data_IF_890029518048
#
_entry.id   IF_890029518048
#
_cell.length_a   1.000
_cell.length_b   1.000
_cell.length_c   1.000
_cell.angle_alpha   90.00
_cell.angle_beta   90.00
_cell.angle_gamma   90.00
#
_symmetry.space_group_name_H-M   'P 1'
#
loop_
_entity.id
_entity.type
_entity.pdbx_description
1 polymer ?
#
# COMPACT_ATOMS: atom_id res chain seq x y z
N UNK A 1 -12.95 47.85 -4.59
CA UNK A 1 -13.34 48.49 -5.13
C UNK A 1 -12.99 49.05 -6.36
N UNK A 2 -14.03 48.77 -7.29
CA UNK A 2 -13.85 48.68 -8.84
C UNK A 2 -14.17 50.21 -9.09
N UNK A 3 -13.38 51.32 -10.03
CA UNK A 3 -13.88 52.99 -10.49
C UNK A 3 -14.23 53.26 -9.10
N UNK A 4 -13.69 53.54 -7.85
CA UNK A 4 -14.37 53.77 -6.24
C UNK A 4 -15.78 53.67 -5.78
N UNK A 5 -15.88 52.30 -6.62
CA UNK A 5 -17.45 51.28 -5.65
C UNK A 5 -17.06 50.95 -4.93
N UNK A 6 -17.77 50.25 -3.67
CA UNK A 6 -17.38 48.92 -3.52
C UNK A 6 -18.33 48.10 -3.91
N UNK A 7 -17.60 47.14 -4.71
CA UNK A 7 -18.14 45.89 -5.56
C UNK A 7 -17.82 44.64 -4.67
N UNK A 8 -19.40 43.99 -4.41
CA UNK A 8 -19.61 42.92 -4.01
C UNK A 8 -19.95 41.83 -5.07
N UNK A 9 -19.31 40.60 -5.28
CA UNK A 9 -20.04 39.72 -6.25
C UNK A 9 -20.61 38.73 -5.82
N UNK A 10 -21.91 38.59 -6.19
CA UNK A 10 -22.96 37.52 -5.76
C UNK A 10 -22.15 35.91 -6.32
N UNK A 11 -22.06 34.94 -5.38
CA UNK A 11 -21.54 33.85 -5.90
C UNK A 11 -22.27 33.49 -7.17
N UNK A 12 -21.68 33.20 -8.19
CA UNK A 12 -22.72 32.74 -9.76
C UNK A 12 -23.12 30.95 -9.63
N UNK A 13 -23.90 30.60 -10.51
CA UNK A 13 -24.28 29.68 -10.27
C UNK A 13 -23.19 28.73 -11.19
N UNK A 14 -22.63 27.81 -10.24
CA UNK A 14 -22.05 26.37 -10.54
C UNK A 14 -22.09 25.44 -12.00
N UNK A 15 -21.82 26.02 -12.91
CA UNK A 15 -21.78 24.61 -13.90
C UNK A 15 -21.88 23.76 -13.89
N UNK A 16 -21.71 22.91 -14.93
CA UNK A 16 -20.88 21.27 -14.73
C UNK A 16 -19.48 21.39 -14.49
N UNK A 17 -18.84 20.35 -14.00
CA UNK A 17 -17.62 20.92 -13.51
C UNK A 17 -16.68 20.06 -15.41
N UNK A 18 -15.69 20.86 -15.67
CA UNK A 18 -15.19 20.24 -16.61
C UNK A 18 -14.00 19.21 -16.60
N UNK A 19 -13.47 18.66 -17.37
CA UNK A 19 -12.74 17.57 -17.11
C UNK A 19 -11.39 17.50 -16.38
N UNK A 20 -10.87 18.92 -16.36
CA UNK A 20 -9.86 19.10 -15.88
C UNK A 20 -10.29 19.55 -14.46
N UNK A 21 -11.35 20.00 -14.13
CA UNK A 21 -12.16 20.61 -12.87
C UNK A 21 -11.91 18.75 -11.94
N UNK A 22 -12.87 17.60 -12.72
CA UNK A 22 -13.09 16.73 -12.03
C UNK A 22 -11.23 15.47 -11.73
N UNK A 23 -10.68 16.03 -12.94
CA UNK A 23 -8.92 15.11 -12.68
C UNK A 23 -8.62 15.75 -11.40
N UNK A 24 -8.96 17.03 -11.27
CA UNK A 24 -8.47 18.02 -9.95
C UNK A 24 -9.17 17.75 -8.56
N UNK A 25 -10.24 17.29 -8.55
CA UNK A 25 -11.17 16.60 -7.70
C UNK A 25 -10.87 15.27 -7.21
N UNK A 26 -10.03 14.35 -8.30
CA UNK A 26 -9.63 13.11 -8.53
C UNK A 26 -8.53 12.90 -7.49
N UNK A 27 -7.57 14.00 -8.17
CA UNK A 27 -6.12 13.76 -7.68
C UNK A 27 -6.28 14.62 -5.83
N UNK A 28 -7.28 15.72 -5.59
CA UNK A 28 -6.77 15.19 -4.46
C UNK A 28 -7.87 14.63 -3.44
N UNK A 29 -8.77 14.13 -3.54
CA UNK A 29 -9.42 12.80 -3.32
C UNK A 29 -8.14 11.84 -2.90
N UNK A 30 -7.88 11.02 -3.75
CA UNK A 30 -6.31 10.24 -3.65
C UNK A 30 -5.34 10.97 -2.88
N UNK A 31 -4.96 12.11 -2.71
CA UNK A 31 -4.17 12.69 -2.04
C UNK A 31 -4.46 12.79 -0.63
N UNK A 32 -6.02 13.51 0.11
CA UNK A 32 -6.32 13.23 1.26
C UNK A 32 -6.50 11.75 1.67
N UNK A 33 -6.85 10.88 0.65
CA UNK A 33 -6.96 9.31 1.42
C UNK A 33 -5.73 8.86 2.00
N UNK A 34 -4.32 9.45 0.59
CA UNK A 34 -3.41 8.87 1.30
C UNK A 34 -3.22 9.49 2.96
N UNK A 35 -3.02 10.75 2.92
CA UNK A 35 -2.35 11.43 4.02
C UNK A 35 -3.21 11.30 5.44
N UNK A 36 -4.66 11.03 5.06
CA UNK A 36 -5.40 11.03 6.65
C UNK A 36 -5.09 9.71 6.95
N UNK A 37 -3.98 8.93 6.72
CA UNK A 37 -4.50 7.54 7.14
C UNK A 37 -2.36 7.90 7.85
N UNK A 38 -1.53 8.77 7.37
CA UNK A 38 -0.26 9.09 7.93
C UNK A 38 0.04 10.51 8.72
N UNK A 39 -1.11 10.61 9.50
CA UNK A 39 -1.50 11.97 9.96
C UNK A 39 -0.13 12.68 11.29
N UNK A 40 0.09 11.81 12.22
CA UNK A 40 1.08 11.91 13.17
C UNK A 40 2.17 11.93 12.31
N UNK A 41 2.86 10.76 11.58
CA UNK A 41 3.78 10.92 10.92
C UNK A 41 4.06 12.54 10.16
N UNK A 42 3.31 13.26 9.06
CA UNK A 42 3.46 14.02 8.12
C UNK A 42 3.55 14.92 9.51
N UNK A 43 2.90 15.25 10.54
CA UNK A 43 2.74 16.50 11.49
C UNK A 43 4.03 16.49 11.94
N UNK A 44 5.02 15.04 12.17
CA UNK A 44 6.43 15.57 13.03
C UNK A 44 7.15 15.69 11.39
N UNK A 45 7.17 14.68 10.44
CA UNK A 45 8.06 15.14 9.38
C UNK A 45 7.97 16.74 8.51
N UNK A 46 7.11 16.70 8.29
CA UNK A 46 6.79 18.33 7.78
C UNK A 46 6.43 19.56 9.23
N UNK A 47 6.71 19.54 10.21
CA UNK A 47 6.28 20.08 10.94
C UNK A 47 7.53 21.20 11.02
N UNK A 48 8.56 21.19 11.14
CA UNK A 48 9.64 22.02 10.90
C UNK A 48 9.43 23.01 9.81
N UNK A 49 9.59 22.63 8.87
CA UNK A 49 9.22 22.74 7.37
C UNK A 49 7.79 24.24 7.32
N UNK A 50 7.14 23.72 8.55
CA UNK A 50 5.65 24.65 8.52
C UNK A 50 5.62 25.68 9.61
N UNK A 51 6.78 25.19 10.32
CA UNK A 51 7.07 26.72 11.12
C UNK A 51 7.49 28.17 10.80
N UNK A 52 7.34 29.34 10.71
CA UNK A 52 7.41 30.50 10.57
C UNK A 52 6.53 30.48 9.46
N UNK A 53 5.76 29.55 8.79
CA UNK A 53 5.24 29.95 6.99
C UNK A 53 3.30 30.07 7.79
N UNK A 54 3.00 30.46 6.68
CA UNK A 54 1.68 30.41 7.19
C UNK A 54 0.62 29.33 6.87
N UNK A 55 1.56 28.36 6.61
CA UNK A 55 0.94 26.47 5.71
C UNK A 55 1.36 25.61 7.50
N UNK A 56 0.04 24.39 7.17
CA UNK A 56 0.27 23.67 8.26
C UNK A 56 1.71 22.39 7.70
N UNK A 57 1.80 21.67 7.85
CA UNK A 57 2.61 20.09 7.69
C UNK A 57 1.78 19.60 6.98
N UNK A 58 0.29 19.71 6.98
CA UNK A 58 -0.84 19.18 6.16
C UNK A 58 -0.93 19.44 4.73
N UNK A 59 -1.13 21.09 4.60
CA UNK A 59 -1.13 21.75 3.81
C UNK A 59 0.34 21.30 2.86
N UNK A 60 1.60 21.14 3.49
CA UNK A 60 2.69 21.14 2.38
C UNK A 60 2.51 19.91 2.20
N UNK A 61 2.49 18.72 2.72
CA UNK A 61 2.64 17.63 2.78
C UNK A 61 1.28 17.38 1.30
N UNK A 62 0.34 17.74 1.44
CA UNK A 62 -0.96 17.69 0.17
C UNK A 62 -0.71 18.68 -0.61
N UNK A 63 0.44 19.49 -1.19
CA UNK A 63 0.94 20.66 -1.96
C UNK A 63 2.02 19.39 -2.88
N UNK A 64 2.77 18.65 -1.99
CA UNK A 64 4.05 17.91 -2.41
C UNK A 64 3.53 16.89 -3.09
N UNK A 65 2.42 15.66 -2.50
CA UNK A 65 2.10 15.03 -3.12
C UNK A 65 0.99 14.63 -4.13
N UNK A 66 0.25 16.19 -3.90
CA UNK A 66 -0.71 16.03 -5.34
C UNK A 66 -0.10 16.40 -6.76
N UNK A 67 1.47 17.01 -6.41
CA UNK A 67 2.24 17.24 -7.72
C UNK A 67 3.25 16.25 -8.06
N UNK A 68 3.60 15.30 -7.18
CA UNK A 68 4.68 14.60 -7.00
C UNK A 68 4.70 13.55 -7.32
N UNK A 69 3.41 12.39 -6.45
CA UNK A 69 3.23 11.10 -5.92
C UNK A 69 2.20 10.39 -6.44
N UNK A 70 1.50 11.47 -7.68
CA UNK A 70 0.29 10.92 -8.45
C UNK A 70 1.12 10.29 -9.45
N UNK A 71 0.13 9.43 -9.92
CA UNK A 71 0.97 9.10 -11.69
C UNK A 71 -1.00 9.05 -11.74
N UNK A 72 -0.86 8.63 -13.83
CA UNK A 72 -2.32 8.20 -14.23
C UNK A 72 -3.09 9.66 -14.60
N UNK A 73 -3.47 9.20 -15.65
CA UNK A 73 -5.15 10.51 -16.43
C UNK A 73 -6.23 10.04 -15.34
N UNK A 74 -7.09 11.02 -15.59
CA UNK A 74 -8.31 10.84 -15.14
C UNK A 74 -9.23 9.90 -15.89
N UNK A 75 -9.51 9.04 -15.44
CA UNK A 75 -9.94 8.55 -14.15
C UNK A 75 -9.89 7.45 -13.34
N UNK A 76 -8.09 7.32 -13.87
CA UNK A 76 -7.35 6.04 -13.14
C UNK A 76 -5.80 6.58 -12.62
N UNK A 77 -6.17 8.23 -11.72
CA UNK A 77 -4.90 8.67 -11.02
C UNK A 77 -5.22 7.88 -9.45
N UNK A 78 -3.93 7.52 -9.51
CA UNK A 78 -3.00 6.68 -8.03
C UNK A 78 -2.68 7.37 -7.47
N UNK A 79 -2.26 6.70 -6.60
CA UNK A 79 -0.73 6.95 -5.78
C UNK A 79 0.64 6.48 -6.09
N UNK A 80 1.81 7.09 -6.61
CA UNK A 80 3.10 6.60 -6.92
C UNK A 80 3.68 6.54 -5.79
N UNK A 81 3.50 5.03 -5.02
CA UNK A 81 4.32 5.17 -3.65
C UNK A 81 5.74 5.40 -3.69
N UNK A 82 6.72 5.52 -4.75
CA UNK A 82 7.72 5.37 -5.05
C UNK A 82 8.51 7.15 -5.06
N UNK A 83 6.97 7.90 -5.18
CA UNK A 83 7.33 9.43 -5.10
C UNK A 83 7.17 10.18 -3.46
N UNK A 84 6.25 9.33 -2.72
CA UNK A 84 5.52 9.70 -1.72
C UNK A 84 6.99 10.29 -0.68
N UNK A 85 6.89 11.39 0.41
CA UNK A 85 7.83 12.03 1.12
C UNK A 85 7.21 12.32 2.13
N UNK A 86 7.06 11.60 3.36
CA UNK A 86 6.73 11.57 4.77
C UNK A 86 6.98 12.53 5.61
N UNK A 87 8.49 12.79 5.47
CA UNK A 87 9.30 13.71 5.94
C UNK A 87 10.11 14.45 5.25
N UNK A 88 10.47 15.95 5.42
CA UNK A 88 11.17 16.83 4.61
C UNK A 88 12.09 17.51 5.43
N UNK A 89 13.27 17.60 5.56
CA UNK A 89 14.09 18.37 6.56
C UNK A 89 15.62 18.59 6.10
N UNK A 90 16.49 19.01 6.83
CA UNK A 90 17.94 19.54 6.61
C UNK A 90 18.40 18.35 7.54
N UNK A 91 18.34 17.46 8.18
CA UNK A 91 19.04 16.40 8.57
C UNK A 91 20.21 15.40 7.78
N UNK A 92 21.38 15.32 7.62
CA UNK A 92 21.91 14.56 7.00
C UNK A 92 21.46 13.34 6.23
N UNK A 93 21.85 12.47 5.24
CA UNK A 93 21.13 11.29 4.71
C UNK A 93 21.32 10.19 5.72
N UNK A 94 21.09 9.14 6.05
CA UNK A 94 21.43 7.80 7.00
C UNK A 94 21.73 6.71 5.42
N UNK A 95 23.21 6.40 5.73
CA UNK A 95 23.40 5.42 4.64
C UNK A 95 23.14 3.80 5.00
N UNK A 96 22.87 3.10 3.76
CA UNK A 96 23.00 1.32 4.09
C UNK A 96 21.71 1.27 4.54
N UNK A 97 20.84 1.87 4.44
CA UNK A 97 19.39 1.72 5.52
C UNK A 97 18.78 0.25 4.36
N UNK A 98 18.43 -0.75 4.91
CA UNK A 98 17.80 -1.72 4.56
C UNK A 98 16.34 -2.09 4.71
N UNK A 99 15.88 -3.18 4.62
CA UNK A 99 15.11 -3.85 5.05
C UNK A 99 14.97 -5.18 4.55
N UNK A 100 14.40 -6.14 5.30
CA UNK A 100 14.41 -7.45 4.94
C UNK A 100 13.26 -8.01 5.88
N UNK A 101 12.59 -9.25 5.35
CA UNK A 101 10.99 -10.39 6.03
C UNK A 101 12.09 -11.20 6.84
N UNK A 102 11.58 -10.80 8.09
CA UNK A 102 11.64 -12.08 8.86
C UNK A 102 10.75 -13.03 9.69
N UNK A 103 10.70 -13.97 10.51
CA UNK A 103 9.70 -14.42 11.33
C UNK A 103 8.98 -13.16 11.99
N UNK A 104 7.71 -13.23 11.50
CA UNK A 104 6.82 -12.58 12.52
C UNK A 104 6.76 -11.01 12.66
N UNK A 105 7.76 -10.53 11.30
CA UNK A 105 7.88 -9.53 11.18
C UNK A 105 8.20 -8.59 10.24
N UNK A 106 9.52 -7.32 9.80
CA UNK A 106 9.78 -6.85 8.86
C UNK A 106 11.28 -6.11 10.26
N UNK A 107 12.13 -6.87 9.94
CA UNK A 107 13.56 -6.11 10.32
C UNK A 107 14.22 -5.11 9.09
N UNK A 108 15.12 -3.82 9.78
CA UNK A 108 15.21 -2.10 9.11
C UNK A 108 16.45 -1.77 10.02
N UNK A 109 17.80 -2.57 9.08
CA UNK A 109 19.09 -1.54 9.77
C UNK A 109 19.17 -0.53 8.72
N UNK A 110 20.22 0.30 9.29
CA UNK A 110 20.94 1.35 8.74
C UNK A 110 22.24 1.34 9.26
N UNK A 111 23.17 2.10 8.90
CA UNK A 111 24.70 2.39 9.81
C UNK A 111 24.34 3.67 10.52
N UNK A 112 24.67 2.86 12.45
CA UNK A 112 24.60 3.46 13.05
C UNK A 112 25.86 3.83 13.45
N UNK A 113 26.99 4.45 12.37
CA UNK A 113 28.36 5.20 12.63
C UNK A 113 28.00 6.44 13.00
N UNK A 114 29.25 6.76 14.01
CA UNK A 114 29.21 8.26 14.31
C UNK A 114 29.18 9.44 13.17
N UNK A 115 28.75 10.19 13.26
CA UNK A 115 28.78 11.40 12.29
C UNK A 115 28.60 12.83 13.17
N UNK A 116 29.31 13.15 13.52
CA UNK A 116 29.17 14.34 14.35
C UNK A 116 27.58 15.32 13.90
N UNK A 117 27.21 15.49 12.66
CA UNK A 117 25.74 16.15 12.38
C UNK A 117 24.78 15.33 12.49
N UNK A 118 24.83 13.77 13.45
CA UNK A 118 23.85 13.14 13.23
C UNK A 118 24.13 12.25 14.83
N UNK A 119 22.83 12.61 15.46
CA UNK A 119 23.61 12.39 16.91
C UNK A 119 23.04 11.04 17.50
N UNK A 120 23.62 10.11 17.82
CA UNK A 120 23.03 8.46 18.33
C UNK A 120 21.96 8.78 18.83
N UNK A 121 20.97 9.49 20.07
CA UNK A 121 19.99 9.20 20.21
C UNK A 121 18.92 9.76 19.23
N UNK A 122 19.12 10.16 17.91
CA UNK A 122 17.86 10.69 17.30
C UNK A 122 17.03 9.25 17.09
N UNK A 123 15.43 9.95 17.20
CA UNK A 123 14.76 8.81 16.99
C UNK A 123 14.19 8.39 15.86
N UNK A 124 14.13 7.23 15.37
CA UNK A 124 13.59 6.58 14.28
C UNK A 124 12.13 6.68 14.13
N UNK A 125 11.79 6.92 12.95
CA UNK A 125 10.32 7.05 12.48
C UNK A 125 10.01 6.43 11.14
N UNK A 126 9.28 5.07 11.63
CA UNK A 126 8.53 4.55 10.53
C UNK A 126 7.47 4.00 10.01
N UNK A 127 6.90 4.09 8.77
CA UNK A 127 5.48 4.24 7.91
C UNK A 127 5.35 3.06 7.47
N UNK A 128 4.27 1.82 7.44
CA UNK A 128 4.25 0.80 6.94
C UNK A 128 2.67 1.29 5.98
N UNK A 129 3.34 1.34 4.94
CA UNK A 129 1.66 1.77 4.30
C UNK A 129 1.12 0.03 3.79
N UNK A 130 -0.29 -0.39 3.45
CA UNK A 130 -0.93 -1.21 3.32
C UNK A 130 -1.83 -0.60 1.87
N UNK A 131 -1.36 -0.74 0.84
CA UNK A 131 -2.47 0.24 0.16
C UNK A 131 -4.11 -0.29 -0.30
N UNK A 132 -3.59 -1.54 -0.15
CA UNK A 132 -4.72 -2.72 -0.50
C UNK A 132 -6.08 -2.38 1.14
N UNK A 133 -5.55 -2.80 2.21
CA UNK A 133 -5.99 -3.16 3.16
C UNK A 133 -6.37 -1.65 4.02
N UNK A 134 -5.49 -0.81 4.02
CA UNK A 134 -5.28 0.56 4.61
C UNK A 134 -5.08 0.88 5.93
N UNK A 135 -4.66 -0.94 6.26
CA UNK A 135 -4.13 -0.91 7.44
C UNK A 135 -2.77 -0.57 7.81
N UNK A 136 -2.50 0.31 7.97
CA UNK A 136 -0.93 0.93 7.99
C UNK A 136 -0.90 1.53 9.44
N UNK A 137 0.28 1.43 9.76
CA UNK A 137 0.84 1.66 10.67
C UNK A 137 2.05 2.51 11.20
N UNK A 138 2.06 3.70 11.92
CA UNK A 138 3.20 4.47 12.04
C UNK A 138 3.40 3.68 13.52
N UNK A 139 4.75 4.54 13.37
CA UNK A 139 6.12 4.00 14.25
C UNK A 139 6.83 5.69 14.47
N UNK A 140 6.60 6.72 15.26
CA UNK A 140 7.36 7.91 15.41
C UNK A 140 8.69 7.83 16.50
N UNK A 141 8.72 6.80 17.06
CA UNK A 141 9.94 6.17 17.84
C UNK A 141 10.10 4.77 18.13
N UNK A 142 10.53 3.96 17.53
CA UNK A 142 10.88 2.65 17.20
C UNK A 142 11.89 2.14 17.56
N UNK A 143 12.90 2.94 17.69
CA UNK A 143 14.16 2.68 18.01
C UNK A 143 15.54 4.15 18.35
N UNK A 144 16.31 4.07 19.03
CA UNK A 144 17.40 5.20 18.64
C UNK A 144 18.05 4.78 17.42
N UNK A 145 18.68 6.00 16.61
CA UNK A 145 19.77 5.70 15.95
C UNK A 145 21.04 4.97 15.53
N UNK A 146 21.64 5.24 17.20
CA UNK A 146 22.08 4.47 17.76
C UNK A 146 22.42 3.08 17.50
N UNK A 147 20.85 2.04 17.64
CA UNK A 147 20.72 1.19 17.76
C UNK A 147 21.16 0.51 16.61
N UNK A 148 21.24 0.82 15.37
CA UNK A 148 21.37 0.26 13.84
C UNK A 148 20.09 -0.65 13.08
N UNK A 149 19.23 -0.57 14.05
CA UNK A 149 18.45 -1.35 13.66
C UNK A 149 16.78 -1.31 14.35
N UNK A 150 15.90 -1.96 13.73
CA UNK A 150 14.70 -2.08 14.44
C UNK A 150 13.70 -2.96 13.90
N UNK A 151 12.98 -3.61 14.91
CA UNK A 151 11.93 -4.88 14.22
C UNK A 151 10.31 -4.46 14.87
N UNK A 152 9.85 -4.56 13.29
CA UNK A 152 8.35 -4.09 13.54
C UNK A 152 7.28 -5.58 13.23
N UNK A 153 6.73 -5.88 13.93
CA UNK A 153 5.69 -7.25 14.64
C UNK A 153 4.76 -6.67 13.61
N UNK A 154 4.41 -7.55 12.50
CA UNK A 154 3.55 -8.34 11.62
C UNK A 154 2.68 -9.58 11.53
N UNK A 155 1.67 -9.64 11.27
CA UNK A 155 0.53 -10.96 11.41
C UNK A 155 1.48 -11.08 9.90
N UNK A 156 1.20 -12.79 9.66
CA UNK A 156 1.60 -13.52 8.38
C UNK A 156 0.69 -13.01 7.12
N UNK A 157 -0.69 -12.91 7.58
CA UNK A 157 -1.39 -11.99 6.27
C UNK A 157 -1.20 -10.24 6.12
N UNK A 158 -0.29 -9.86 7.09
CA UNK A 158 -0.32 -8.35 6.24
C UNK A 158 1.14 -8.55 5.47
N UNK A 159 2.33 -9.47 6.07
CA UNK A 159 3.38 -9.91 5.39
C UNK A 159 3.35 -10.55 4.22
N UNK A 160 1.89 -11.14 3.46
CA UNK A 160 1.72 -11.32 2.46
C UNK A 160 1.11 -10.45 1.70
N UNK A 161 0.96 -9.36 2.09
CA UNK A 161 0.25 -8.11 1.13
C UNK A 161 1.02 -7.00 0.95
N UNK A 162 0.76 -6.34 -0.22
CA UNK A 162 1.44 -5.23 -0.91
C UNK A 162 2.09 -4.25 0.16
N UNK A 163 3.34 -4.44 0.53
CA UNK A 163 3.88 -2.80 1.91
C UNK A 163 4.63 -2.37 1.26
N UNK A 164 4.57 -1.16 1.73
CA UNK A 164 5.07 0.09 1.18
C UNK A 164 5.56 1.00 2.44
N UNK A 165 6.88 0.41 2.62
CA UNK A 165 7.68 0.62 3.91
C UNK A 165 8.71 1.88 3.42
N UNK A 166 8.76 3.48 4.44
CA UNK A 166 9.32 4.65 4.65
C UNK A 166 9.92 4.71 6.12
N UNK A 167 11.25 4.99 6.34
CA UNK A 167 11.87 5.35 7.62
C UNK A 167 12.31 6.83 7.34
N UNK A 168 12.41 7.54 8.22
CA UNK A 168 12.60 8.60 8.72
C UNK A 168 13.56 8.92 9.83
N UNK A 169 13.78 10.35 10.37
CA UNK A 169 14.98 10.51 11.76
C UNK A 169 14.41 11.71 12.35
N UNK A 170 14.39 11.46 13.18
CA UNK A 170 14.02 13.04 14.11
C UNK A 170 15.44 13.33 15.41
N UNK A 171 15.82 14.35 15.26
CA UNK A 171 16.41 14.56 16.52
C UNK A 171 15.92 14.47 17.84
N UNK A 172 17.12 14.17 18.56
CA UNK A 172 16.34 13.47 20.57
C UNK A 172 15.51 15.11 20.65
N UNK A 173 16.17 16.65 20.19
CA UNK A 173 15.39 17.59 20.69
C UNK A 173 14.45 18.36 19.68
N UNK A 174 14.41 17.56 18.81
CA UNK A 174 13.02 17.38 17.74
C UNK A 174 12.97 19.00 17.10
N UNK A 175 14.46 19.52 16.61
CA UNK A 175 14.88 20.72 16.16
C UNK A 175 14.89 19.97 14.61
N UNK A 176 15.37 18.56 14.34
CA UNK A 176 16.30 18.58 13.13
C UNK A 176 15.56 17.23 12.57
N UNK A 177 14.99 17.52 11.49
CA UNK A 177 14.02 16.04 10.38
C UNK A 177 15.03 15.14 9.47
N UNK A 178 15.09 14.40 9.03
CA UNK A 178 15.59 13.68 7.97
C UNK A 178 14.36 13.72 6.82
N UNK A 179 15.00 14.05 5.48
CA UNK A 179 13.60 13.24 4.44
C UNK A 179 13.85 12.09 4.65
N UNK A 180 12.41 11.30 4.22
CA UNK A 180 11.85 10.18 4.76
C UNK A 180 12.70 9.38 3.01
N UNK A 181 12.80 8.22 3.65
CA UNK A 181 13.77 7.11 2.79
C UNK A 181 12.67 5.98 1.91
N UNK A 182 12.38 5.49 1.01
CA UNK A 182 11.38 4.67 0.33
C UNK A 182 12.44 2.98 0.37
N UNK A 183 11.29 2.19 1.60
CA UNK A 183 12.87 1.10 1.18
C UNK A 183 12.25 -0.33 0.54
N UNK A 184 11.34 0.39 -0.41
CA UNK A 184 10.75 -0.64 -1.66
C UNK A 184 9.85 -1.47 -1.35
N UNK A 185 9.05 -1.86 -2.46
CA UNK A 185 7.79 -2.49 -2.41
C UNK A 185 8.17 -3.63 -2.00
N UNK A 186 7.30 -4.25 -0.76
CA UNK A 186 7.14 -5.99 -0.61
C UNK A 186 6.15 -6.21 -0.91
N UNK A 187 6.37 -7.16 -1.66
CA UNK A 187 5.10 -8.30 -2.17
C UNK A 187 4.72 -7.35 -3.80
N UNK A 188 4.90 -7.06 -4.34
CA UNK A 188 5.18 -6.31 -5.88
C UNK A 188 3.90 -5.08 -5.37
N UNK A 189 3.29 -4.79 -6.76
CA UNK A 189 1.79 -3.98 -6.95
C UNK A 189 1.03 -5.29 -7.10
N UNK A 190 0.23 -5.21 -5.96
CA UNK A 190 -0.95 -6.16 -5.67
C UNK A 190 -1.72 -6.82 -6.46
N UNK A 191 -1.82 -8.13 -6.98
CA UNK A 191 -2.75 -8.64 -7.95
C UNK A 191 -4.57 -7.58 -7.87
N UNK A 192 -4.24 -6.81 -9.19
CA UNK A 192 -5.69 -5.61 -8.96
C UNK A 192 -7.17 -6.95 -8.41
N UNK A 193 -7.54 -6.00 -8.43
CA UNK A 193 -9.30 -7.09 -8.51
C UNK A 193 -9.60 -8.04 -8.85
N UNK A 194 -9.75 -7.77 -10.32
CA UNK A 194 -9.80 -8.67 -11.35
C UNK A 194 -8.82 -9.80 -11.37
N UNK A 195 -7.73 -9.49 -10.87
CA UNK A 195 -6.84 -10.69 -10.69
C UNK A 195 -7.21 -11.71 -9.44
N UNK A 196 -7.39 -11.00 -8.29
CA UNK A 196 -8.04 -11.28 -7.19
C UNK A 196 -8.88 -11.59 -7.51
N UNK A 197 -9.82 -11.77 -7.84
CA UNK A 197 -11.59 -12.27 -8.22
C UNK A 197 -11.45 -13.62 -9.08
N UNK A 198 -10.39 -13.51 -10.31
CA UNK A 198 -9.83 -14.56 -11.13
C UNK A 198 -9.77 -15.82 -10.19
N UNK A 199 -8.36 -15.59 -9.40
CA UNK A 199 -7.77 -16.09 -8.74
C UNK A 199 -8.57 -16.73 -7.53
N UNK A 200 -9.52 -16.14 -6.62
CA UNK A 200 -10.96 -16.84 -6.12
C UNK A 200 -11.80 -17.88 -6.58
N UNK A 201 -12.00 -17.07 -7.75
CA UNK A 201 -12.62 -17.91 -8.60
C UNK A 201 -11.62 -19.06 -9.18
N UNK A 202 -10.53 -19.42 -9.21
CA UNK A 202 -9.80 -20.76 -9.56
C UNK A 202 -9.72 -21.70 -8.50
N UNK A 203 -9.75 -21.02 -7.43
CA UNK A 203 -9.74 -21.45 -6.16
C UNK A 203 -11.31 -22.63 -5.38
N UNK A 204 -11.95 -21.60 -6.10
CA UNK A 204 -13.21 -22.25 -5.65
C UNK A 204 -13.49 -23.37 -6.81
N UNK A 205 -13.39 -23.30 -7.92
CA UNK A 205 -13.19 -24.68 -9.22
C UNK A 205 -12.44 -25.69 -8.97
N UNK A 206 -11.21 -25.13 -8.10
CA UNK A 206 -10.22 -26.07 -7.73
C UNK A 206 -10.56 -27.12 -6.24
N UNK A 207 -11.02 -26.43 -5.28
CA UNK A 207 -11.83 -27.21 -4.65
C UNK A 207 -12.73 -28.11 -4.95
N UNK A 208 -13.52 -27.70 -5.86
CA UNK A 208 -15.11 -28.12 -6.29
C UNK A 208 -14.40 -29.82 -7.17
N UNK A 209 -13.10 -29.43 -8.20
CA UNK A 209 -12.66 -30.28 -8.57
C UNK A 209 -12.11 -31.57 -7.89
N UNK A 210 -11.20 -31.02 -6.35
CA UNK A 210 -10.44 -32.31 -6.00
C UNK A 210 -11.83 -32.85 -5.07
N UNK A 211 -12.96 -32.49 -4.51
CA UNK A 211 -14.17 -33.15 -3.85
C UNK A 211 -14.31 -34.03 -5.14
N UNK A 212 -14.61 -33.72 -6.35
CA UNK A 212 -15.46 -34.35 -7.23
C UNK A 212 -14.50 -35.54 -7.73
N UNK A 213 -13.05 -35.44 -8.09
CA UNK A 213 -12.05 -36.09 -8.09
C UNK A 213 -12.17 -37.30 -6.99
N UNK A 214 -11.82 -37.13 -6.01
CA UNK A 214 -12.01 -38.27 -4.61
C UNK A 214 -13.22 -39.11 -5.03
N UNK A 215 -14.66 -38.51 -5.35
CA UNK A 215 -15.46 -39.28 -5.33
C UNK A 215 -15.45 -40.15 -6.72
N UNK A 216 -15.16 -39.60 -7.52
CA UNK A 216 -14.93 -40.20 -8.97
C UNK A 216 -14.03 -41.87 -8.89
N UNK A 217 -13.14 -41.28 -8.40
CA UNK A 217 -11.73 -42.03 -8.10
C UNK A 217 -12.38 -43.72 -7.09
N UNK A 218 -13.05 -43.05 -5.74
CA UNK A 218 -13.65 -44.39 -5.25
C UNK A 218 -14.65 -44.80 -5.86
N UNK A 219 -15.32 -44.33 -6.61
CA UNK A 219 -16.53 -44.73 -7.29
C UNK A 219 -15.85 -46.24 -8.58
N UNK A 220 -14.80 -45.49 -9.47
CA UNK A 220 -13.84 -46.12 -9.92
C UNK A 220 -13.35 -47.54 -9.43
N UNK A 221 -12.93 -47.43 -8.28
CA UNK A 221 -12.13 -47.95 -7.43
C UNK A 221 -13.45 -49.02 -7.04
N UNK A 222 -14.05 -48.76 -6.55
CA UNK A 222 -15.32 -49.78 -6.19
C UNK A 222 -15.77 -50.32 -7.22
N UNK A 223 -16.00 -50.32 -8.38
CA UNK A 223 -16.24 -50.85 -9.51
C UNK A 223 -15.16 -51.65 -10.27
N UNK A 224 -13.36 -51.54 -9.80
CA UNK A 224 -12.22 -52.18 -10.11
C UNK A 224 -12.30 -51.69 -11.54
N UNK A 225 -12.16 -50.60 -12.04
CA UNK A 225 -11.67 -48.94 -12.66
C UNK A 225 -13.13 -49.58 -13.86
N UNK A 226 -14.10 -50.58 -13.90
CA UNK A 226 -15.45 -50.85 -14.50
C UNK A 226 -15.84 -49.56 -14.79
N UNK A 227 -16.41 -48.50 -15.51
CA UNK A 227 -17.28 -47.43 -15.72
C UNK A 227 -18.79 -48.11 -15.26
N UNK A 228 -19.36 -47.43 -13.42
CA UNK A 228 -20.67 -47.74 -13.56
C UNK A 228 -21.69 -47.29 -14.58
N UNK A 229 -22.67 -48.12 -14.85
CA UNK A 229 -24.28 -47.66 -15.86
C UNK A 229 -24.88 -46.65 -15.04
N UNK A 230 -24.67 -46.28 -13.85
CA UNK A 230 -25.72 -45.46 -13.31
C UNK A 230 -25.42 -44.36 -13.79
N UNK A 231 -27.38 -43.80 -13.50
CA UNK A 231 -27.36 -42.13 -13.81
C UNK A 231 -26.41 -41.00 -12.92
N UNK A 232 -26.08 -41.64 -11.62
CA UNK A 232 -24.87 -40.68 -10.60
C UNK A 232 -23.80 -40.80 -11.14
N UNK A 233 -23.50 -42.08 -11.41
CA UNK A 233 -22.20 -42.04 -11.92
C UNK A 233 -21.76 -41.24 -13.06
N UNK A 234 -22.43 -41.34 -14.27
CA UNK A 234 -22.84 -40.33 -15.33
C UNK A 234 -22.89 -38.90 -15.10
N UNK A 235 -23.25 -38.24 -14.36
CA UNK A 235 -23.61 -36.76 -13.42
C UNK A 235 -22.61 -36.74 -12.85
N UNK A 236 -21.98 -37.29 -12.03
CA UNK A 236 -20.37 -37.14 -11.81
C UNK A 236 -19.24 -37.22 -12.56
N UNK A 237 -19.18 -37.99 -13.86
CA UNK A 237 -18.12 -38.26 -14.55
C UNK A 237 -18.23 -36.92 -15.50
N UNK A 238 -19.38 -36.23 -16.05
CA UNK A 238 -19.54 -35.10 -16.48
C UNK A 238 -19.23 -33.56 -16.14
N UNK A 239 -19.68 -33.44 -14.23
CA UNK A 239 -18.77 -32.99 -13.52
C UNK A 239 -17.68 -33.08 -13.69
N UNK A 240 -17.01 -33.82 -13.19
CA UNK A 240 -15.34 -34.16 -12.94
C UNK A 240 -15.03 -33.39 -14.31
N UNK A 241 -15.31 -34.02 -15.74
CA UNK A 241 -14.74 -33.59 -17.01
C UNK A 241 -14.92 -32.20 -17.30
N UNK A 242 -16.26 -31.64 -16.84
CA UNK A 242 -16.10 -30.07 -17.03
C UNK A 242 -15.79 -29.29 -15.80
N UNK A 243 -15.24 -29.78 -14.58
CA UNK A 243 -14.46 -29.11 -13.41
C UNK A 243 -12.94 -28.72 -14.13
N UNK A 244 -12.75 -30.08 -14.91
CA UNK A 244 -11.19 -30.04 -15.48
C UNK A 244 -11.05 -29.10 -16.79
N UNK A 245 -11.90 -29.34 -17.41
CA UNK A 245 -12.05 -28.55 -18.72
C UNK A 245 -12.08 -26.80 -18.01
N UNK A 246 -12.74 -26.60 -17.00
CA UNK A 246 -12.72 -25.32 -16.83
C UNK A 246 -11.21 -24.47 -15.89
N UNK A 247 -10.66 -25.90 -15.12
CA UNK A 247 -9.16 -25.41 -14.87
C UNK A 247 -8.25 -25.47 -15.59
N UNK A 248 -8.45 -25.59 -16.48
CA UNK A 248 -7.25 -25.95 -17.94
C UNK A 248 -7.43 -24.33 -18.74
N UNK A 249 -8.63 -23.79 -18.80
CA UNK A 249 -8.89 -22.32 -19.21
C UNK A 249 -9.27 -21.47 -17.62
N UNK A 250 -9.33 -21.41 -16.92
CA UNK A 250 -9.66 -20.16 -16.08
C UNK A 250 -8.32 -19.59 -15.86
N UNK A 251 -8.19 -18.04 -16.16
CA UNK A 251 -7.05 -17.42 -15.30
C UNK A 251 -7.08 -16.85 -14.14
N UNK A 252 -5.66 -17.42 -13.48
CA UNK A 252 -5.68 -17.45 -12.13
C UNK A 252 -4.87 -18.27 -11.45
N UNK A 253 -4.37 -19.20 -12.20
CA UNK A 253 -3.63 -20.34 -11.65
C UNK A 253 -2.38 -19.35 -11.19
N UNK A 254 -2.25 -20.36 -9.71
CA UNK A 254 -1.11 -19.80 -8.78
C UNK A 254 0.22 -20.04 -9.71
N UNK A 255 0.97 -19.07 -10.21
CA UNK A 255 2.46 -19.44 -10.51
C UNK A 255 3.42 -19.90 -9.33
#
# INVERSE_FOLDING_TARGET
MLNGQPVVRLIGKKGKPSTLQLANYQSMAVTTKLLSRMGSFIKLGYGLQAKGTVYNAHNLATSYHKKQALTGDYHNIKVDYFKVKLSQGVMPETADVKISKVTGGLEISWDPSYNEDLQHNDSVMVMICCPETGADKEYLNIARRSEGKCFIPLQEEVLNQQIEPYIAFISADGTMVSDSIYLGNLNGRGKNEAQKQEEEKYQQVKTRFDQVAVSYSAQMEAHYGNRPRTKAFKFLEKEYDTLKNQLKHLPGKPG
#
